data_IF_080804191977
#
_entry.id   IF_080804191977
#
_cell.length_a   1.000
_cell.length_b   1.000
_cell.length_c   1.000
_cell.angle_alpha   90.00
_cell.angle_beta   90.00
_cell.angle_gamma   90.00
#
_symmetry.space_group_name_H-M   'P 1'
#
loop_
_entity.id
_entity.type
_entity.pdbx_description
1 polymer ?
#
# COMPACT_ATOMS: atom_id res chain seq x y z
N UNK A 1 -28.21 -7.43 -24.50
CA UNK A 1 -27.55 -6.87 -23.74
C UNK A 1 -26.10 -7.57 -23.79
N UNK A 2 -25.24 -6.87 -23.81
CA UNK A 2 -23.66 -7.23 -23.55
C UNK A 2 -23.81 -6.74 -21.55
N UNK A 3 -23.13 -7.17 -20.59
CA UNK A 3 -23.01 -7.02 -19.19
C UNK A 3 -21.24 -6.61 -19.43
N UNK A 4 -20.65 -5.76 -19.25
CA UNK A 4 -20.10 -5.34 -18.61
C UNK A 4 -19.45 -5.80 -17.34
N UNK A 5 -18.09 -6.80 -17.70
CA UNK A 5 -17.64 -7.37 -16.57
C UNK A 5 -16.32 -6.42 -16.04
N UNK A 6 -16.74 -5.78 -15.20
CA UNK A 6 -15.49 -4.92 -14.16
C UNK A 6 -14.87 -5.84 -13.42
N UNK A 7 -13.49 -6.16 -13.52
CA UNK A 7 -12.23 -6.69 -12.64
C UNK A 7 -11.23 -6.18 -11.92
N UNK A 8 -11.41 -5.64 -10.63
CA UNK A 8 -10.79 -4.68 -10.42
C UNK A 8 -9.20 -5.94 -10.14
N UNK A 9 -8.15 -5.39 -10.02
CA UNK A 9 -6.49 -6.37 -10.13
C UNK A 9 -5.61 -5.24 -9.63
N UNK A 10 -4.81 -5.65 -8.79
CA UNK A 10 -3.69 -4.93 -8.13
C UNK A 10 -2.46 -5.39 -9.09
N UNK A 11 -2.21 -4.14 -8.69
CA UNK A 11 -1.03 -4.45 -9.99
C UNK A 11 0.42 -3.47 -9.03
N UNK A 12 1.71 -3.90 -9.21
CA UNK A 12 2.76 -3.31 -9.21
C UNK A 12 2.64 -1.35 -9.55
N UNK A 13 2.53 -0.44 -8.86
CA UNK A 13 2.84 0.65 -9.16
C UNK A 13 4.05 1.41 -9.71
N UNK A 14 4.76 1.21 -8.19
CA UNK A 14 6.53 1.88 -8.25
C UNK A 14 6.77 1.32 -6.82
N UNK A 15 7.81 1.77 -6.37
CA UNK A 15 8.70 1.76 -5.41
C UNK A 15 8.49 3.33 -4.41
N UNK A 16 8.34 3.51 -3.47
CA UNK A 16 8.19 4.67 -2.96
C UNK A 16 9.04 4.88 -1.97
N UNK A 17 9.62 5.59 -1.10
CA UNK A 17 10.07 5.96 0.28
C UNK A 17 8.71 6.12 1.21
N UNK A 18 9.15 5.99 2.20
CA UNK A 18 8.01 5.79 3.53
C UNK A 18 7.51 7.55 3.79
N UNK A 19 8.30 8.31 3.48
CA UNK A 19 8.21 9.73 2.96
C UNK A 19 7.33 10.66 1.92
N UNK A 20 6.76 9.46 1.00
CA UNK A 20 6.33 9.65 -0.33
C UNK A 20 4.75 8.85 -0.08
N UNK A 21 4.55 7.80 1.21
CA UNK A 21 3.53 7.14 1.08
C UNK A 21 2.13 7.90 1.52
N UNK A 22 0.78 7.71 1.38
CA UNK A 22 -0.43 8.38 2.09
C UNK A 22 -1.30 7.39 2.72
N UNK A 23 -2.14 8.06 3.65
CA UNK A 23 -2.59 7.08 3.71
C UNK A 23 -3.68 6.64 2.87
N UNK A 24 -4.20 5.28 2.84
CA UNK A 24 -4.95 4.62 2.22
C UNK A 24 -4.29 3.79 0.47
N UNK A 25 -2.80 4.18 0.78
CA UNK A 25 -1.97 3.25 -0.35
C UNK A 25 -1.80 1.94 0.27
N UNK A 26 -1.47 0.76 -1.08
CA UNK A 26 -1.44 0.05 -1.13
C UNK A 26 -0.07 -0.59 -1.17
N UNK A 27 0.21 -1.30 -0.09
CA UNK A 27 1.63 -1.47 -0.23
C UNK A 27 1.71 -3.30 0.03
N UNK A 28 2.77 -3.93 -0.44
CA UNK A 28 3.50 -5.34 -0.28
C UNK A 28 4.50 -4.95 0.75
N UNK A 29 3.85 -6.19 2.08
CA UNK A 29 4.56 -6.01 2.60
C UNK A 29 4.63 -7.88 2.99
N UNK A 30 6.00 -8.85 2.42
CA UNK A 30 6.16 -10.23 2.32
C UNK A 30 5.20 -10.32 1.03
N UNK A 31 4.63 -11.39 1.47
CA UNK A 31 3.35 -11.78 0.09
C UNK A 31 2.28 -11.47 0.27
N UNK A 32 1.94 -10.23 1.32
CA UNK A 32 0.72 -9.81 1.61
C UNK A 32 0.34 -8.00 1.05
N UNK A 33 -0.55 -7.68 0.47
CA UNK A 33 -1.02 -6.81 -0.09
C UNK A 33 -2.09 -6.19 1.20
N UNK A 34 -1.16 -4.74 1.89
CA UNK A 34 -2.36 -4.35 3.32
C UNK A 34 -2.38 -2.57 3.05
N UNK A 35 -3.41 -2.01 3.55
CA UNK A 35 -3.16 -0.82 3.24
C UNK A 35 -2.94 0.24 4.66
N UNK A 36 -2.03 1.48 3.89
CA UNK A 36 -1.76 1.98 5.21
C UNK A 36 -2.68 2.91 5.81
N UNK A 37 -2.81 3.05 7.11
CA UNK A 37 -3.71 3.31 7.92
C UNK A 37 -3.65 4.33 9.04
N UNK A 38 -2.14 4.61 8.93
CA UNK A 38 -1.47 5.68 9.69
C UNK A 38 0.15 5.63 9.37
N UNK A 39 0.71 6.74 9.49
CA UNK A 39 2.42 6.89 9.06
C UNK A 39 2.46 7.91 10.00
N UNK A 40 3.68 7.60 10.93
CA UNK A 40 4.43 8.67 12.13
C UNK A 40 5.97 8.10 11.78
N UNK A 41 6.43 9.94 11.91
CA UNK A 41 8.44 9.84 11.94
C UNK A 41 8.30 9.97 13.13
N UNK A 42 9.73 9.74 13.52
CA UNK A 42 10.56 10.04 14.88
C UNK A 42 10.69 11.44 14.86
N UNK A 43 11.12 11.53 15.33
CA UNK A 43 12.11 13.64 15.69
C UNK A 43 12.80 13.11 14.91
N UNK A 44 13.63 12.84 14.31
CA UNK A 44 15.14 12.74 13.25
C UNK A 44 14.67 13.13 11.86
N UNK A 45 13.01 12.00 11.75
CA UNK A 45 12.99 11.90 10.46
C UNK A 45 13.68 10.80 9.95
N UNK A 46 14.60 9.99 10.14
CA UNK A 46 15.44 8.98 9.67
C UNK A 46 14.23 7.66 10.16
N UNK A 47 13.53 7.51 10.16
CA UNK A 47 12.33 6.11 10.61
C UNK A 47 10.63 6.82 10.51
N UNK A 48 10.23 6.00 10.06
CA UNK A 48 8.83 5.99 9.35
C UNK A 48 8.18 4.78 10.48
N UNK A 49 7.27 4.95 11.84
CA UNK A 49 6.18 4.01 11.37
C UNK A 49 5.40 3.51 10.83
N UNK A 50 5.02 2.68 9.69
CA UNK A 50 3.99 2.71 9.21
C UNK A 50 2.94 1.45 9.27
N UNK A 51 1.60 2.53 9.87
CA UNK A 51 0.18 1.26 10.51
C UNK A 51 -0.32 0.62 8.91
N UNK A 52 -0.62 -0.63 9.43
CA UNK A 52 -0.92 -1.14 7.56
C UNK A 52 -2.25 -2.43 8.54
N UNK A 53 -3.37 -1.92 7.73
CA UNK A 53 -4.69 -3.29 7.81
C UNK A 53 -4.39 -3.95 6.98
N UNK A 54 -4.67 -5.42 7.14
CA UNK A 54 -4.84 -6.28 6.15
C UNK A 54 -6.73 -6.16 5.32
N UNK A 55 -6.59 -7.51 5.05
CA UNK A 55 -8.24 -7.74 4.84
C UNK A 55 -8.99 -8.04 5.65
N UNK A 56 -8.51 -8.73 6.51
CA UNK A 56 -9.35 -9.50 7.96
C UNK A 56 -9.48 -8.37 8.80
N UNK A 57 -8.67 -7.13 8.76
CA UNK A 57 -8.62 -6.10 9.71
C UNK A 57 -7.70 -6.08 10.56
N UNK A 58 -6.60 -6.97 10.73
CA UNK A 58 -5.26 -7.06 11.59
C UNK A 58 -4.92 -5.79 11.40
N UNK A 59 -4.28 -5.43 12.11
CA UNK A 59 -3.03 -4.09 12.19
C UNK A 59 -1.96 -4.28 12.70
N UNK A 60 -0.97 -3.98 11.98
CA UNK A 60 0.39 -3.85 12.02
C UNK A 60 1.29 -2.75 11.87
N UNK A 61 2.49 -2.56 12.67
CA UNK A 61 2.93 -1.62 12.62
C UNK A 61 4.54 -1.96 12.23
N UNK A 62 4.93 -1.57 10.66
CA UNK A 62 6.19 -1.75 10.69
C UNK A 62 7.28 -0.62 10.32
N UNK A 63 8.71 -0.94 10.97
CA UNK A 63 9.30 0.63 10.97
C UNK A 63 10.12 0.09 9.52
N UNK A 64 10.59 1.48 8.64
CA UNK A 64 11.09 1.43 7.61
C UNK A 64 12.34 2.76 7.97
N UNK A 65 13.29 2.55 7.33
CA UNK A 65 14.37 3.86 7.20
C UNK A 65 13.71 4.73 6.09
N UNK A 66 14.42 5.80 6.25
CA UNK A 66 13.76 7.14 4.95
C UNK A 66 13.81 6.14 3.95
N UNK A 67 15.21 6.10 3.82
CA UNK A 67 15.58 5.23 2.36
C UNK A 67 15.01 4.26 1.97
N UNK A 68 13.90 3.45 2.60
CA UNK A 68 13.97 1.84 2.09
C UNK A 68 12.83 1.94 1.19
N UNK A 69 12.73 1.58 0.20
CA UNK A 69 11.81 1.20 -1.28
C UNK A 69 10.59 0.58 -0.78
N UNK A 70 9.25 1.18 -0.81
CA UNK A 70 8.29 0.20 -0.57
C UNK A 70 7.28 0.11 -1.94
N UNK A 71 7.47 -1.30 -2.12
CA UNK A 71 5.89 -1.25 -3.67
C UNK A 71 5.20 -0.88 -3.23
N UNK A 72 4.54 0.24 -3.77
CA UNK A 72 3.16 0.52 -3.88
C UNK A 72 2.54 -0.02 -4.72
N UNK A 73 0.93 -0.64 -4.75
CA UNK A 73 0.10 -1.05 -5.62
C UNK A 73 -1.10 -0.02 -5.89
N UNK A 74 -1.22 -0.34 -7.15
CA UNK A 74 -2.94 -0.22 -7.34
C UNK A 74 -3.84 -1.14 -8.10
N UNK A 75 -5.00 -0.34 -7.97
CA UNK A 75 -6.13 -1.08 -8.52
C UNK A 75 -6.20 -0.40 -9.87
N UNK A 76 -6.69 -1.54 -10.64
CA UNK A 76 -6.74 -0.85 -12.14
C UNK A 76 -8.32 -1.64 -12.35
N UNK A 77 -9.08 -1.15 -13.55
CA UNK A 77 -10.11 -1.38 -13.80
C UNK A 77 -10.15 -2.25 -14.96
N UNK A 78 -10.44 -3.26 -15.38
CA UNK A 78 -10.54 -3.95 -16.65
C UNK A 78 -11.57 -4.41 -17.06
N UNK A 79 -12.26 -3.90 -18.15
CA UNK A 79 -13.34 -4.03 -18.91
C UNK A 79 -13.49 -5.20 -19.95
N UNK A 80 -14.46 -6.12 -20.00
CA UNK A 80 -14.52 -7.23 -20.65
C UNK A 80 -15.56 -6.88 -21.24
N UNK A 81 -15.62 -7.19 -22.80
CA UNK A 81 -16.99 -7.11 -23.63
C UNK A 81 -17.68 -8.81 -23.62
#
# INVERSE_FOLDING_TARGET
>A
MSDTITNMELIYADDLTPDQLMIGDLIKIGDDIVEVTEIDSDSTGDNYDIQTQNEFGETEVTQYGYTDSIPLYVFIEQEEE
#
